data_IF_664238358191
#
_entry.id   IF_664238358191
#
_cell.length_a   1.000
_cell.length_b   1.000
_cell.length_c   1.000
_cell.angle_alpha   90.00
_cell.angle_beta   90.00
_cell.angle_gamma   90.00
#
_symmetry.space_group_name_H-M   'P 1'
#
loop_
_entity.id
_entity.type
_entity.pdbx_description
1 polymer ?
#
# COMPACT_ATOMS: atom_id res chain seq x y z
N UNK A 1 1.06 13.44 16.74
CA UNK A 1 1.59 12.25 15.97
C UNK A 1 1.39 11.56 16.91
N UNK A 2 2.20 11.94 18.57
CA UNK A 2 2.01 10.61 19.46
C UNK A 2 0.41 10.27 19.66
N UNK A 3 -0.49 10.53 19.82
CA UNK A 3 -1.96 10.40 20.59
C UNK A 3 -2.43 9.82 19.09
N UNK A 4 -2.04 10.03 18.24
CA UNK A 4 -2.46 9.03 16.78
C UNK A 4 -2.02 7.84 17.01
N UNK A 5 -0.39 7.49 17.18
CA UNK A 5 0.26 6.08 17.36
C UNK A 5 -0.45 5.25 18.22
N UNK A 6 -0.76 6.39 19.51
CA UNK A 6 -1.53 6.09 20.73
C UNK A 6 -2.56 5.20 20.44
N UNK A 7 -3.59 6.04 19.71
CA UNK A 7 -4.99 5.49 19.66
C UNK A 7 -5.22 4.42 18.38
N UNK A 8 -4.41 4.02 17.06
CA UNK A 8 -4.13 3.18 16.58
C UNK A 8 -3.30 2.09 17.47
N UNK A 9 -2.22 1.75 17.94
CA UNK A 9 -1.97 0.78 18.79
C UNK A 9 -2.98 0.23 19.87
N UNK A 10 -4.52 1.26 20.50
CA UNK A 10 -4.87 1.13 20.94
C UNK A 10 -5.94 0.15 20.88
N UNK A 11 -6.56 0.70 19.34
CA UNK A 11 -7.51 0.15 18.31
C UNK A 11 -7.12 -1.31 17.61
N UNK A 12 -5.74 -1.10 17.18
CA UNK A 12 -5.31 -2.81 16.97
C UNK A 12 -5.25 -3.56 17.90
N UNK A 13 -5.94 -4.70 17.54
CA UNK A 13 -5.64 -5.59 18.14
C UNK A 13 -4.09 -6.44 18.25
N UNK A 14 -3.87 -7.11 19.36
CA UNK A 14 -2.32 -7.87 18.98
C UNK A 14 -1.63 -7.02 19.70
N UNK A 15 -0.05 -7.37 19.73
CA UNK A 15 0.98 -7.05 20.48
C UNK A 15 1.22 -5.63 19.42
N UNK A 16 1.94 -4.87 20.41
CA UNK A 16 2.46 -3.82 19.68
C UNK A 16 3.68 -3.81 18.23
N UNK A 17 3.25 -3.61 17.27
CA UNK A 17 3.45 -3.49 15.99
C UNK A 17 4.14 -2.44 15.73
N UNK A 18 4.98 -1.49 16.26
CA UNK A 18 5.59 -0.27 14.99
C UNK A 18 5.93 -0.14 13.97
N UNK A 19 6.08 -1.16 12.64
CA UNK A 19 6.40 -0.74 11.51
C UNK A 19 4.92 -0.82 10.75
N UNK A 20 3.84 -1.28 11.41
CA UNK A 20 2.33 -1.30 10.95
C UNK A 20 1.94 -0.03 11.20
N UNK A 21 2.18 0.46 12.75
CA UNK A 21 1.36 1.14 12.95
C UNK A 21 2.05 2.80 12.04
N UNK A 22 3.24 2.93 11.73
CA UNK A 22 3.71 3.68 10.93
C UNK A 22 3.72 3.71 9.78
N UNK A 23 3.28 2.19 8.79
CA UNK A 23 2.66 2.07 7.79
C UNK A 23 1.22 2.42 7.48
N UNK A 24 0.37 2.17 8.80
CA UNK A 24 -0.72 2.57 8.69
C UNK A 24 -1.10 4.34 8.32
N UNK A 25 0.07 4.68 9.50
CA UNK A 25 -0.07 6.49 9.40
C UNK A 25 0.37 6.80 8.18
N UNK A 26 1.44 6.63 7.70
CA UNK A 26 1.93 7.19 6.19
C UNK A 26 0.75 6.88 5.55
N UNK A 27 0.47 5.56 5.16
CA UNK A 27 -0.70 5.48 3.91
C UNK A 27 -1.83 5.96 4.07
N UNK A 28 -2.11 6.31 5.36
CA UNK A 28 -3.44 7.31 5.42
C UNK A 28 -2.66 8.96 4.78
N UNK A 29 -1.67 9.14 5.04
CA UNK A 29 -1.19 10.41 4.96
C UNK A 29 -1.77 10.98 3.53
N UNK A 30 -2.26 12.24 3.95
CA UNK A 30 -2.65 13.27 2.62
C UNK A 30 -2.20 14.58 2.34
N UNK A 31 -1.71 15.41 1.61
CA UNK A 31 -1.51 16.57 1.73
C UNK A 31 -3.15 17.49 1.77
N UNK A 32 -2.95 18.69 2.30
CA UNK A 32 -4.02 19.71 2.33
C UNK A 32 -4.27 19.62 0.49
N UNK A 33 -5.80 19.91 -0.24
CA UNK A 33 -5.81 20.02 -1.34
C UNK A 33 -5.51 21.41 -2.04
N UNK A 34 -5.59 22.39 -1.13
CA UNK A 34 -4.93 23.84 -1.46
C UNK A 34 -3.58 24.18 -1.57
N UNK A 35 -2.54 22.93 -1.39
CA UNK A 35 -1.38 23.34 -0.77
C UNK A 35 -0.52 23.29 -2.17
N UNK A 36 -0.15 24.46 -2.49
CA UNK A 36 0.47 24.84 -3.83
C UNK A 36 1.84 25.32 -3.02
N UNK A 37 2.57 23.54 -3.32
CA UNK A 37 4.58 23.62 -3.00
C UNK A 37 4.80 22.55 -4.37
N UNK A 38 6.08 22.62 -5.01
CA UNK A 38 6.54 21.83 -5.39
C UNK A 38 6.60 20.68 -5.25
N UNK A 39 6.54 19.69 -5.39
CA UNK A 39 6.92 18.25 -5.13
C UNK A 39 7.98 18.04 -4.03
N UNK A 40 8.84 18.74 -4.91
CA UNK A 40 10.12 18.61 -3.67
C UNK A 40 10.04 19.11 -2.64
N UNK A 41 9.70 20.17 -2.63
CA UNK A 41 9.91 21.41 -1.43
C UNK A 41 8.41 20.60 -0.64
N UNK A 42 7.58 20.29 -0.71
CA UNK A 42 6.03 19.17 -0.17
C UNK A 42 6.95 18.61 0.23
N UNK A 43 7.63 17.44 -0.09
CA UNK A 43 8.28 16.37 0.49
C UNK A 43 8.89 16.46 1.79
N UNK A 44 10.69 17.52 1.31
CA UNK A 44 11.08 18.36 2.15
C UNK A 44 10.38 18.62 3.48
N UNK A 45 9.10 19.26 3.25
CA UNK A 45 8.68 20.42 4.55
C UNK A 45 7.84 19.95 4.84
N UNK A 46 6.97 18.56 4.14
CA UNK A 46 5.72 17.95 4.62
C UNK A 46 5.48 16.37 5.02
N UNK A 47 6.58 15.67 4.07
CA UNK A 47 6.72 14.63 4.18
C UNK A 47 5.74 14.04 3.79
N UNK A 48 4.92 12.87 4.35
CA UNK A 48 4.33 12.42 3.32
C UNK A 48 2.58 13.73 3.18
N UNK A 49 2.77 14.22 4.40
CA UNK A 49 1.15 14.81 4.51
C UNK A 49 0.69 14.40 5.82
N UNK A 50 -0.64 14.94 5.96
CA UNK A 50 -1.24 14.76 7.20
C UNK A 50 -1.76 13.03 7.23
N UNK A 51 -2.04 12.44 8.33
CA UNK A 51 -2.67 11.11 8.43
C UNK A 51 -4.03 11.53 8.59
N UNK A 52 -5.11 10.39 8.61
CA UNK A 52 -6.12 11.13 8.70
C UNK A 52 -6.71 10.72 10.26
N UNK A 53 -7.65 10.93 10.35
CA UNK A 53 -8.41 10.18 11.54
C UNK A 53 -7.86 9.04 11.92
N UNK A 54 -8.62 8.21 13.26
CA UNK A 54 -7.79 6.65 13.82
C UNK A 54 -8.95 5.76 13.46
N UNK A 55 -10.22 6.30 13.06
CA UNK A 55 -11.34 5.17 12.08
C UNK A 55 -10.98 5.66 10.72
N UNK A 56 -10.95 6.70 9.82
CA UNK A 56 -10.29 6.78 8.54
C UNK A 56 -9.32 5.78 8.22
N UNK A 57 -8.39 5.40 9.17
CA UNK A 57 -7.36 4.90 8.96
C UNK A 57 -7.35 3.16 9.31
N UNK A 58 -8.52 2.82 10.02
CA UNK A 58 -8.76 1.34 10.45
C UNK A 58 -10.06 1.34 9.55
N UNK A 59 -11.07 1.48 9.47
CA UNK A 59 -12.41 1.59 8.84
C UNK A 59 -12.39 2.36 6.97
N UNK A 60 -12.54 0.91 6.43
CA UNK A 60 -12.62 1.28 4.98
C UNK A 60 -13.95 1.71 4.60
N UNK A 61 -14.12 2.05 3.52
CA UNK A 61 -15.79 2.10 2.73
C UNK A 61 -15.75 1.02 2.08
N UNK A 62 -17.07 0.33 1.76
CA UNK A 62 -17.18 -0.67 0.39
C UNK A 62 -16.76 -0.33 -0.55
N UNK A 63 -16.48 0.78 -0.99
CA UNK A 63 -15.49 0.98 -2.25
C UNK A 63 -14.18 1.11 -2.47
N UNK A 64 -13.42 0.26 -1.12
CA UNK A 64 -12.13 0.16 -1.19
C UNK A 64 -12.20 -0.86 -0.54
N UNK A 65 -10.28 -1.50 -0.77
CA UNK A 65 -10.13 -2.92 -0.46
C UNK A 65 -8.51 -2.59 0.07
N UNK A 66 -8.29 -2.45 1.39
CA UNK A 66 -7.04 -2.35 1.80
C UNK A 66 -6.40 -3.47 2.09
N UNK A 67 -5.34 -4.24 1.69
CA UNK A 67 -4.57 -5.27 2.02
C UNK A 67 -2.80 -5.32 2.58
N UNK A 68 -2.80 -5.63 3.70
CA UNK A 68 -1.86 -5.49 4.64
C UNK A 68 -0.54 -6.86 4.23
N UNK A 69 0.39 -6.68 4.20
CA UNK A 69 1.17 -7.94 3.85
C UNK A 69 2.69 -7.14 4.56
N UNK A 70 3.07 -8.48 5.86
CA UNK A 70 4.26 -8.17 6.80
C UNK A 70 4.74 -9.49 6.37
N UNK A 71 6.41 -9.22 6.24
CA UNK A 71 6.99 -10.61 6.22
C UNK A 71 8.25 -9.79 6.18
N UNK A 72 9.57 -10.62 5.95
CA UNK A 72 10.63 -10.27 5.92
C UNK A 72 11.37 -10.83 4.22
N UNK A 73 12.38 -9.84 4.24
CA UNK A 73 12.99 -10.76 2.81
C UNK A 73 14.36 -10.93 3.16
N UNK A 74 15.34 -12.20 3.11
CA UNK A 74 16.64 -12.35 3.03
C UNK A 74 17.73 -11.91 1.61
N UNK A 75 18.48 -11.89 1.80
CA UNK A 75 19.24 -11.73 0.60
C UNK A 75 18.98 -12.47 -0.14
N UNK A 76 18.87 -11.75 -1.47
CA UNK A 76 19.01 -12.44 -2.67
C UNK A 76 17.02 -12.79 -3.17
N UNK A 77 16.61 -13.04 -1.85
CA UNK A 77 14.89 -13.01 -1.77
C UNK A 77 14.14 -11.96 -2.59
N UNK A 78 13.02 -12.43 -3.05
CA UNK A 78 11.96 -11.68 -3.79
C UNK A 78 10.57 -12.49 -3.13
N UNK A 79 9.56 -12.08 -3.17
CA UNK A 79 8.11 -11.89 -2.75
C UNK A 79 7.94 -12.07 -4.68
N UNK A 80 7.16 -12.92 -5.43
CA UNK A 80 6.12 -12.67 -6.49
C UNK A 80 4.77 -13.04 -5.96
N UNK A 81 3.73 -12.22 -5.86
CA UNK A 81 2.40 -12.49 -5.92
C UNK A 81 1.89 -12.55 -7.45
N UNK A 82 2.05 -13.69 -7.71
CA UNK A 82 0.80 -13.87 -9.03
C UNK A 82 -0.81 -13.62 -8.49
N UNK A 83 -1.29 -13.66 -9.40
CA UNK A 83 -2.92 -13.47 -9.51
C UNK A 83 -3.44 -12.63 -8.83
N UNK A 84 -2.76 -11.57 -8.35
CA UNK A 84 -3.01 -10.33 -7.05
C UNK A 84 -4.26 -9.97 -7.54
N UNK A 85 -5.33 -9.88 -6.09
CA UNK A 85 -6.78 -10.13 -5.93
C UNK A 85 -6.96 -8.27 -6.69
N UNK A 86 -6.50 -8.30 -7.74
CA UNK A 86 -7.59 -6.61 -8.29
C UNK A 86 -9.08 -6.99 -8.69
N UNK A 87 -9.86 -5.91 -8.03
CA UNK A 87 -11.23 -6.27 -8.58
C UNK A 87 -11.88 -6.77 -10.04
N UNK A 88 -12.73 -7.70 -10.11
CA UNK A 88 -12.69 -7.62 -11.49
C UNK A 88 -14.14 -6.83 -12.01
N UNK A 89 -15.07 -6.45 -11.19
CA UNK A 89 -15.92 -5.34 -10.76
C UNK A 89 -15.32 -3.81 -11.42
N UNK A 90 -13.77 -3.62 -11.30
CA UNK A 90 -13.70 -2.23 -11.54
C UNK A 90 -13.02 -2.31 -13.09
N UNK A 91 -13.76 -3.35 -14.36
CA UNK A 91 -13.82 -3.45 -15.49
C UNK A 91 -14.42 -2.14 -16.58
N UNK A 92 -14.58 -1.21 -16.97
CA UNK A 92 -15.05 -0.72 -17.69
C UNK A 92 -15.78 -1.11 -18.93
N UNK A 93 -16.50 -0.86 -19.64
CA UNK A 93 -17.43 -0.98 -20.75
C UNK A 93 -16.51 -1.11 -22.21
N UNK A 94 -15.38 -0.77 -22.25
CA UNK A 94 -14.26 -0.86 -23.26
C UNK A 94 -13.16 -1.76 -22.91
N UNK A 95 -13.75 -2.97 -22.14
CA UNK A 95 -12.67 -3.81 -21.34
C UNK A 95 -11.30 -3.42 -20.90
N UNK A 96 -11.49 -1.95 -20.25
CA UNK A 96 -10.21 -1.75 -19.61
C UNK A 96 -9.85 -1.84 -17.85
N UNK A 97 -9.40 -2.30 -17.66
CA UNK A 97 -9.48 -1.72 -15.78
C UNK A 97 -9.37 -0.41 -15.18
N UNK A 98 -10.05 0.09 -14.75
CA UNK A 98 -9.97 1.63 -13.77
C UNK A 98 -10.01 1.06 -12.59
N UNK A 99 -9.83 2.63 -12.03
CA UNK A 99 -9.90 2.94 -10.18
C UNK A 99 -8.42 3.54 -9.96
N UNK A 100 -8.51 3.76 -8.38
CA UNK A 100 -7.27 4.22 -8.21
C UNK A 100 -6.45 3.22 -6.91
N UNK A 101 -4.95 2.94 -7.20
CA UNK A 101 -4.41 2.61 -5.93
C UNK A 101 -3.21 3.05 -5.60
N UNK A 102 -3.28 3.04 -3.93
CA UNK A 102 -1.97 3.40 -3.10
C UNK A 102 -1.48 1.89 -2.81
N UNK A 103 -0.39 2.40 -3.21
CA UNK A 103 0.85 1.00 -2.20
C UNK A 103 1.97 2.35 -1.30
N UNK A 104 2.04 1.27 -0.10
CA UNK A 104 3.18 2.45 0.42
C UNK A 104 3.57 1.16 1.31
N UNK A 105 4.80 0.87 1.00
CA UNK A 105 6.10 0.12 1.60
C UNK A 105 6.77 0.99 2.74
N UNK A 106 7.09 0.19 3.47
CA UNK A 106 7.67 0.59 5.15
C UNK A 106 8.46 -0.73 5.18
N UNK A 107 9.69 -0.23 5.13
CA UNK A 107 10.80 -1.24 6.19
C UNK A 107 11.04 -0.84 7.26
N UNK A 108 12.30 -1.69 7.84
CA UNK A 108 13.13 -1.68 8.81
C UNK A 108 14.13 -1.79 8.35
N UNK A 109 15.28 -0.90 7.75
CA UNK A 109 16.66 -1.01 7.02
C UNK A 109 17.60 -1.07 8.02
N UNK A 110 18.61 -2.11 7.25
CA UNK A 110 19.63 -2.28 7.84
C UNK A 110 20.46 -0.48 7.74
N UNK A 111 21.14 -0.05 9.26
CA UNK A 111 21.82 1.12 9.17
C UNK A 111 23.32 0.94 9.18
N UNK A 112 24.25 2.09 8.56
CA UNK A 112 25.21 1.93 9.11
C UNK A 112 26.03 3.46 9.23
N UNK A 113 25.64 4.07 10.50
CA UNK A 113 26.72 5.27 9.98
C UNK A 113 27.81 5.79 9.80
N UNK A 114 28.89 4.70 9.17
CA UNK A 114 29.96 4.85 8.57
C UNK A 114 29.59 4.90 7.07
N UNK A 115 28.83 4.64 6.63
CA UNK A 115 28.45 4.51 4.76
C UNK A 115 27.91 5.72 4.34
N UNK A 116 28.11 7.00 4.88
CA UNK A 116 27.65 8.43 4.70
C UNK A 116 26.12 8.75 4.10
N UNK A 117 26.45 8.84 2.90
CA UNK A 117 25.35 8.71 1.78
C UNK A 117 24.60 6.93 1.87
N UNK A 118 25.12 6.14 1.48
CA UNK A 118 25.07 5.19 1.71
C UNK A 118 24.43 5.09 3.22
N UNK A 119 23.66 5.23 3.91
CA UNK A 119 22.96 5.52 5.54
C UNK A 119 22.07 3.85 5.69
N UNK A 120 21.53 4.20 4.84
CA UNK A 120 20.26 2.91 4.18
C UNK A 120 21.08 2.20 3.82
N UNK A 121 21.64 0.93 4.36
CA UNK A 121 22.34 -0.55 3.68
C UNK A 121 21.31 -1.83 3.06
N UNK A 122 20.11 -1.48 3.26
CA UNK A 122 18.97 -2.26 2.21
C UNK A 122 18.12 -1.43 1.86
N UNK A 123 17.68 -1.63 0.98
CA UNK A 123 16.43 -1.82 0.04
C UNK A 123 15.20 -2.55 0.01
N UNK A 124 13.61 -2.54 -0.35
CA UNK A 124 13.49 -3.21 -1.40
C UNK A 124 12.54 -2.41 -2.47
N UNK A 125 12.55 -2.70 -3.44
CA UNK A 125 11.89 -2.48 -4.83
C UNK A 125 10.29 -3.02 -4.71
N UNK A 126 9.13 -2.22 -4.75
CA UNK A 126 8.35 -2.40 -5.49
C UNK A 126 7.60 -2.60 -6.45
N UNK A 127 7.10 -3.70 -7.27
CA UNK A 127 6.53 -3.42 -8.67
C UNK A 127 4.92 -3.36 -8.76
N UNK A 128 3.66 -3.15 -8.99
CA UNK A 128 2.46 -3.56 -9.43
C UNK A 128 2.00 -3.39 -10.35
N UNK A 129 1.49 -4.28 -11.01
CA UNK A 129 1.02 -4.26 -12.32
C UNK A 129 0.56 -5.48 -13.11
N UNK A 130 -0.09 -5.32 -14.23
CA UNK A 130 -0.39 -6.16 -14.98
C UNK A 130 0.53 -7.41 -15.95
N UNK A 131 -0.02 -8.50 -15.93
CA UNK A 131 0.37 -9.35 -16.99
C UNK A 131 -0.44 -10.32 -17.89
N UNK A 132 0.23 -10.79 -19.25
CA UNK A 132 -0.56 -11.46 -20.25
C UNK A 132 -1.19 -12.66 -19.41
N UNK A 133 0.00 -13.79 -19.03
CA UNK A 133 -0.09 -15.43 -18.85
C UNK A 133 0.92 -15.47 -18.05
N UNK A 134 0.34 -16.57 -17.45
CA UNK A 134 2.00 -17.28 -16.89
C UNK A 134 2.37 -17.89 -17.65
N UNK A 135 3.86 -18.19 -17.71
CA UNK A 135 4.73 -18.95 -18.45
C UNK A 135 6.25 -19.86 -17.93
N UNK A 136 6.58 -20.76 -17.86
CA UNK A 136 6.97 -21.73 -17.50
C UNK A 136 8.35 -21.52 -17.87
N UNK A 137 9.38 -21.43 -16.34
CA UNK A 137 10.62 -21.07 -16.81
C UNK A 137 11.83 -21.72 -16.70
N UNK A 138 12.58 -22.05 -17.31
CA UNK A 138 13.22 -22.76 -17.84
C UNK A 138 14.40 -22.74 -16.67
N UNK A 139 14.05 -23.69 -15.38
CA UNK A 139 14.83 -23.81 -14.10
C UNK A 139 16.61 -24.41 -14.30
N UNK A 140 16.47 -24.91 -15.31
CA UNK A 140 18.42 -25.22 -15.65
C UNK A 140 19.09 -23.93 -16.00
N UNK A 141 18.87 -23.33 -15.93
CA UNK A 141 19.62 -21.95 -16.45
C UNK A 141 19.85 -21.11 -14.58
N UNK A 142 21.02 -21.13 -14.09
CA UNK A 142 21.72 -20.79 -12.75
C UNK A 142 20.60 -19.31 -12.33
N UNK A 143 20.03 -18.65 -13.22
CA UNK A 143 19.76 -17.34 -12.77
C UNK A 143 18.19 -17.39 -12.71
N UNK A 144 17.47 -18.84 -12.59
CA UNK A 144 16.14 -18.55 -12.54
C UNK A 144 15.97 -19.97 -11.62
N UNK A 145 15.59 -19.18 -10.65
CA UNK A 145 15.22 -20.52 -9.31
C UNK A 145 13.57 -20.92 -9.35
N UNK A 146 12.72 -19.86 -9.60
CA UNK A 146 10.94 -20.17 -9.76
C UNK A 146 10.81 -20.74 -11.47
N UNK A 147 10.47 -21.71 -11.35
CA UNK A 147 9.78 -22.48 -12.43
C UNK A 147 8.91 -21.77 -13.35
N UNK A 148 7.92 -20.64 -12.61
CA UNK A 148 7.00 -19.94 -12.52
C UNK A 148 7.47 -18.71 -12.87
N UNK A 149 6.52 -17.72 -13.91
CA UNK A 149 6.98 -16.46 -14.01
C UNK A 149 6.05 -15.51 -15.45
N UNK A 150 5.98 -14.44 -15.31
CA UNK A 150 5.25 -13.71 -15.57
C UNK A 150 5.52 -13.02 -17.85
N UNK A 151 4.68 -13.97 -18.60
CA UNK A 151 4.88 -13.12 -19.64
C UNK A 151 4.32 -11.69 -19.40
N UNK A 152 5.15 -10.69 -20.55
CA UNK A 152 4.83 -9.28 -20.93
C UNK A 152 4.45 -8.47 -19.36
N UNK A 153 5.21 -8.47 -18.43
CA UNK A 153 4.46 -7.51 -17.41
C UNK A 153 4.71 -6.29 -17.34
N UNK A 154 3.92 -5.49 -16.64
CA UNK A 154 3.40 -4.23 -17.35
C UNK A 154 3.64 -3.56 -15.94
N UNK A 155 4.64 -2.90 -14.98
CA UNK A 155 4.50 -1.88 -13.92
C UNK A 155 3.90 -0.72 -13.96
N UNK A 156 2.81 -0.64 -12.89
CA UNK A 156 1.70 0.07 -13.48
C UNK A 156 2.47 1.53 -12.14
N UNK A 157 3.53 1.57 -11.58
CA UNK A 157 3.90 2.41 -10.93
C UNK A 157 5.08 2.76 -11.04
N UNK A 158 4.91 3.13 -12.60
CA UNK A 158 6.06 3.71 -13.07
C UNK A 158 5.61 5.09 -13.88
N UNK A 159 5.86 6.42 -13.07
CA UNK A 159 5.61 7.59 -13.30
C UNK A 159 5.36 8.00 -15.55
N UNK A 160 6.17 7.47 -16.28
CA UNK A 160 6.24 7.42 -16.93
C UNK A 160 5.14 7.13 -18.19
N UNK A 161 4.27 6.35 -17.18
CA UNK A 161 2.76 6.19 -17.75
C UNK A 161 1.75 6.78 -17.61
N UNK A 162 1.74 7.84 -17.21
CA UNK A 162 0.83 8.75 -17.03
C UNK A 162 1.23 9.87 -17.55
N UNK A 163 0.01 10.60 -18.60
CA UNK A 163 0.20 11.98 -18.77
C UNK A 163 0.95 13.85 -18.21
N UNK A 164 1.96 13.80 -18.60
CA UNK A 164 2.32 14.94 -18.13
C UNK A 164 1.35 15.71 -17.23
N UNK A 165 -0.04 16.34 -18.40
CA UNK A 165 -0.79 17.00 -17.31
C UNK A 165 -0.68 17.00 -15.78
N UNK A 166 -1.24 15.61 -15.85
CA UNK A 166 -1.71 15.21 -14.55
C UNK A 166 -0.32 14.77 -13.09
N UNK A 167 1.41 14.98 -13.82
CA UNK A 167 2.10 14.92 -13.30
C UNK A 167 2.28 16.46 -12.95
N UNK A 168 1.46 17.41 -13.18
CA UNK A 168 1.75 19.17 -13.22
C UNK A 168 0.74 19.39 -12.14
N UNK A 169 -0.53 18.92 -12.33
CA UNK A 169 -1.48 19.55 -11.10
C UNK A 169 -1.02 18.69 -10.16
N UNK A 170 -1.26 19.91 -8.82
CA UNK A 170 -0.90 19.01 -7.42
C UNK A 170 -2.75 18.49 -6.96
N UNK A 171 -3.79 19.47 -7.74
CA UNK A 171 -4.82 19.27 -7.43
C UNK A 171 -5.50 17.43 -7.03
N UNK A 172 -4.98 16.61 -7.40
CA UNK A 172 -5.63 15.57 -7.29
C UNK A 172 -5.14 14.88 -6.81
N UNK A 173 -5.52 13.89 -5.57
CA UNK A 173 -5.08 13.36 -4.56
C UNK A 173 -3.88 11.75 -4.47
N UNK A 174 -3.70 11.53 -6.05
CA UNK A 174 -3.12 10.69 -6.59
C UNK A 174 -1.67 11.16 -7.16
N UNK A 175 -1.84 12.86 -7.49
CA UNK A 175 -0.54 13.45 -8.36
C UNK A 175 0.56 13.45 -7.44
N UNK A 176 0.07 13.94 -6.27
CA UNK A 176 1.20 14.58 -5.46
C UNK A 176 1.91 13.29 -4.50
N UNK A 177 1.62 12.20 -4.84
CA UNK A 177 2.40 10.99 -4.19
C UNK A 177 2.85 9.81 -5.06
N UNK A 178 2.48 10.32 -6.28
CA UNK A 178 3.40 9.80 -7.93
C UNK A 178 5.07 10.48 -7.96
N UNK A 179 4.89 12.00 -7.40
CA UNK A 179 5.98 12.34 -7.63
C UNK A 179 6.94 12.13 -6.70
N UNK A 180 6.98 11.64 -5.50
CA UNK A 180 7.50 11.14 -4.42
C UNK A 180 8.55 10.47 -4.51
N UNK A 181 7.86 9.19 -5.67
CA UNK A 181 8.90 8.23 -5.67
C UNK A 181 10.19 8.74 -6.68
N UNK A 182 10.07 9.22 -7.27
CA UNK A 182 10.86 9.91 -8.58
C UNK A 182 12.23 10.64 -7.67
N UNK A 183 11.81 11.56 -6.25
CA UNK A 183 12.39 12.41 -6.21
C UNK A 183 13.56 11.72 -4.71
N UNK A 184 13.04 10.27 -3.99
CA UNK A 184 13.85 9.67 -3.04
C UNK A 184 14.49 8.84 -3.29
N UNK A 185 14.17 8.06 -4.42
CA UNK A 185 16.16 7.49 -5.44
C UNK A 185 15.88 5.98 -4.31
N UNK A 186 17.18 5.26 -4.44
CA UNK A 186 17.44 4.04 -4.61
C UNK A 186 17.15 2.99 -3.12
N UNK A 187 17.74 3.77 -1.59
CA UNK A 187 17.85 3.11 -0.41
C UNK A 187 17.14 4.31 0.26
N UNK A 188 15.54 4.03 0.22
CA UNK A 188 14.56 5.02 0.90
C UNK A 188 13.77 3.81 1.76
N UNK A 189 13.63 3.92 3.22
CA UNK A 189 13.07 2.72 4.00
C UNK A 189 11.19 3.11 3.79
N UNK A 190 11.18 4.36 3.26
CA UNK A 190 9.29 4.48 2.50
C UNK A 190 9.57 4.64 1.61
N UNK A 191 8.23 4.62 0.97
CA UNK A 191 7.93 4.30 -0.48
C UNK A 191 6.74 4.28 -0.60
N UNK A 192 6.00 5.53 -1.11
CA UNK A 192 4.41 5.76 -1.15
C UNK A 192 4.06 5.70 -2.85
N UNK A 193 3.13 5.43 -3.75
CA UNK A 193 2.49 5.71 -4.55
C UNK A 193 1.04 5.89 -4.22
N UNK A 194 1.02 6.32 -5.30
CA UNK A 194 -0.64 6.47 -5.37
C UNK A 194 -0.50 6.52 -7.18
N UNK A 195 -1.59 6.26 -7.34
CA UNK A 195 -1.94 6.05 -9.10
C UNK A 195 -3.30 6.14 -9.50
N UNK A 196 -4.14 6.64 -10.20
CA UNK A 196 -5.04 6.74 -10.63
C UNK A 196 -5.03 5.89 -12.09
N UNK A 197 -5.72 5.09 -12.44
CA UNK A 197 -5.55 4.13 -14.00
C UNK A 197 -5.77 5.15 -15.27
N UNK A 198 -7.12 5.95 -15.01
CA UNK A 198 -7.51 6.90 -15.60
C UNK A 198 -6.90 7.80 -16.24
N UNK A 199 -5.74 8.18 -15.45
CA UNK A 199 -4.32 9.42 -15.80
C UNK A 199 -3.40 8.73 -16.93
N UNK A 200 -3.69 7.42 -16.99
CA UNK A 200 -2.31 6.27 -17.90
C UNK A 200 -2.57 7.13 -19.12
N UNK A 201 -1.64 7.32 -20.44
CA UNK A 201 -1.93 7.43 -21.97
C UNK A 201 -2.52 6.28 -22.39
N UNK A 202 -3.55 6.92 -23.64
CA UNK A 202 -3.97 5.94 -24.58
C UNK A 202 -2.93 4.72 -24.94
N UNK A 203 -2.16 5.20 -24.75
CA UNK A 203 -1.14 3.68 -25.68
C UNK A 203 -0.77 2.98 -24.09
N UNK A 204 -0.18 3.69 -22.90
CA UNK A 204 0.19 3.03 -21.96
C UNK A 204 -1.69 2.16 -21.06
N UNK A 205 -2.61 2.65 -21.32
CA UNK A 205 -3.89 1.90 -20.90
C UNK A 205 -4.13 0.87 -21.25
N UNK A 206 -4.37 0.93 -23.27
CA UNK A 206 -4.67 -0.08 -24.25
C UNK A 206 -3.39 -1.23 -23.66
N UNK A 207 -1.77 -0.66 -23.62
CA UNK A 207 -0.98 -2.18 -23.13
C UNK A 207 -1.05 -2.64 -22.08
N UNK A 208 -1.46 -1.99 -20.70
CA UNK A 208 -1.17 -2.40 -19.39
C UNK A 208 -2.90 -2.46 -18.40
N UNK A 209 -3.94 -2.27 -19.52
CA UNK A 209 -5.20 -2.40 -18.93
C UNK A 209 -6.26 -3.29 -19.57
N UNK A 210 -6.03 -3.38 -20.91
CA UNK A 210 -6.90 -4.09 -21.63
C UNK A 210 -6.82 -5.83 -21.07
N UNK A 211 -8.19 -5.94 -20.51
CA UNK A 211 -8.49 -7.41 -20.17
C UNK A 211 -7.98 -8.08 -21.40
N UNK A 212 -7.80 -9.73 -21.28
CA UNK A 212 -8.17 -10.17 -20.16
C UNK A 212 -6.43 -10.65 -19.49
N UNK A 213 -5.73 -9.37 -19.02
CA UNK A 213 -4.77 -9.28 -18.29
C UNK A 213 -4.74 -9.75 -16.90
N UNK A 214 -4.02 -10.56 -15.77
CA UNK A 214 -3.40 -10.91 -14.71
C UNK A 214 -3.14 -10.32 -13.84
N UNK A 215 -3.02 -9.76 -12.54
CA UNK A 215 -2.11 -8.85 -11.43
C UNK A 215 -1.06 -9.28 -11.07
N UNK A 216 0.06 -8.94 -10.86
CA UNK A 216 0.89 -8.80 -9.74
C UNK A 216 1.27 -7.98 -9.02
N UNK A 217 2.10 -8.20 -8.39
CA UNK A 217 3.05 -7.84 -7.03
C UNK A 217 4.45 -7.92 -7.12
N UNK A 218 5.21 -7.11 -6.91
CA UNK A 218 6.50 -8.16 -6.39
C UNK A 218 7.44 -6.90 -5.86
N UNK A 219 8.07 -7.94 -4.74
CA UNK A 219 9.34 -6.87 -3.96
C UNK A 219 10.61 -7.82 -3.89
N UNK A 220 11.26 -7.02 -4.25
CA UNK A 220 12.73 -7.29 -4.30
C UNK A 220 13.71 -6.97 -3.14
N UNK A 221 14.54 -7.61 -2.53
CA UNK A 221 15.59 -7.52 -1.40
C UNK A 221 16.73 -7.09 -2.38
N UNK A 222 17.30 -5.66 -2.12
CA UNK A 222 18.41 -5.31 -2.28
C UNK A 222 19.16 -4.85 -1.15
N UNK A 223 20.75 -5.47 -1.04
CA UNK A 223 21.48 -4.89 -0.01
C UNK A 223 22.46 -4.27 -0.89
N UNK A 224 23.15 -3.49 0.08
CA UNK A 224 24.60 -2.69 -0.15
C UNK A 224 25.37 -3.81 -0.13
N UNK A 225 26.86 -2.82 -1.06
CA UNK A 225 27.95 -3.66 -0.92
C UNK A 225 28.60 -4.22 0.39
N UNK A 226 28.61 -2.91 0.87
CA UNK A 226 29.34 -2.65 2.41
C UNK A 226 28.52 -3.97 3.47
N UNK A 227 27.46 -3.60 3.33
CA UNK A 227 26.24 -4.86 4.25
C UNK A 227 26.50 -6.39 3.99
N UNK A 228 27.09 -6.03 2.46
CA UNK A 228 27.09 -7.67 1.72
C UNK A 228 28.61 -8.33 2.64
N UNK A 229 29.66 -7.48 2.73
CA UNK A 229 30.96 -7.49 2.77
C UNK A 229 30.49 -8.00 4.21
N UNK A 230 29.96 -7.06 4.94
CA UNK A 230 30.12 -7.06 6.85
C UNK A 230 29.85 -8.39 7.33
N UNK A 231 28.09 -8.41 6.31
CA UNK A 231 27.59 -9.87 7.04
C UNK A 231 28.18 -11.76 6.01
N UNK A 232 29.07 -11.24 5.27
CA UNK A 232 30.19 -12.12 4.85
C UNK A 232 31.31 -12.55 5.69
N UNK A 233 31.68 -11.13 6.74
CA UNK A 233 32.87 -11.44 7.55
C UNK A 233 32.20 -11.68 8.99
N UNK A 234 30.98 -11.62 9.32
CA UNK A 234 30.10 -11.84 10.53
C UNK A 234 29.60 -13.12 10.45
N UNK A 235 29.15 -13.64 9.18
CA UNK A 235 28.47 -14.89 9.40
C UNK A 235 27.08 -14.82 9.38
N UNK A 236 26.71 -12.98 9.62
CA UNK A 236 25.00 -12.54 9.42
C UNK A 236 24.32 -12.99 8.37
N UNK A 237 22.93 -13.55 8.71
CA UNK A 237 22.15 -13.45 7.77
C UNK A 237 21.32 -12.44 7.29
N UNK A 238 21.66 -11.52 5.97
CA UNK A 238 20.87 -10.20 5.78
C UNK A 238 19.78 -10.42 5.84
N UNK A 239 18.69 -10.01 6.54
CA UNK A 239 17.36 -9.90 6.07
C UNK A 239 16.80 -8.44 6.23
N UNK A 240 15.56 -8.38 6.13
CA UNK A 240 14.93 -6.53 6.14
C UNK A 240 13.35 -7.15 6.66
N UNK A 241 13.05 -6.41 7.47
CA UNK A 241 11.25 -6.41 7.75
C UNK A 241 11.01 -4.99 6.94
N UNK A 242 9.56 -5.94 6.35
CA UNK A 242 8.38 -4.84 5.85
C UNK A 242 7.07 -4.59 6.28
N UNK A 243 6.58 -3.84 6.10
CA UNK A 243 5.04 -3.57 6.32
C UNK A 243 4.82 -2.99 4.86
N UNK A 244 3.99 -3.98 3.87
CA UNK A 244 3.38 -3.27 2.36
C UNK A 244 1.95 -3.36 2.93
N UNK A 245 1.24 -1.92 2.55
CA UNK A 245 0.21 -1.76 2.34
C UNK A 245 -0.63 -1.23 1.11
N UNK A 246 -1.46 -2.08 0.19
CA UNK A 246 -2.14 -2.02 -0.92
C UNK A 246 -3.24 -1.29 -0.67
N UNK A 247 -4.10 -0.67 -1.12
CA UNK A 247 -5.77 0.55 -0.96
C UNK A 247 -6.07 0.27 -2.57
N UNK A 248 -7.29 -0.39 -2.62
CA UNK A 248 -7.62 -0.30 -4.34
C UNK A 248 -8.89 -0.04 -3.96
N UNK A 249 -9.40 1.08 -4.93
CA UNK A 249 -10.25 2.44 -4.55
C UNK A 249 -11.05 2.00 -5.72
N UNK A 250 -12.89 2.04 -6.03
CA UNK A 250 -13.53 2.94 -7.03
C UNK A 250 -13.81 3.97 -6.70
N UNK A 251 -13.13 5.15 -7.41
CA UNK A 251 -13.77 6.40 -7.63
C UNK A 251 -14.57 7.14 -8.11
N UNK A 252 -15.86 6.18 -8.87
CA UNK A 252 -16.75 6.44 -9.00
C UNK A 252 -18.08 6.06 -7.91
N UNK A 253 -17.23 5.04 -7.29
CA UNK A 253 -18.32 4.42 -5.86
C UNK A 253 -19.61 4.00 -5.87
N UNK A 254 -19.33 2.95 -7.43
CA UNK A 254 -20.44 2.27 -7.79
C UNK A 254 -20.07 0.84 -7.58
N UNK A 255 -19.19 0.11 -7.21
CA UNK A 255 -19.14 -1.38 -6.78
C UNK A 255 -18.59 -1.50 -5.36
N UNK A 256 -19.22 -2.80 -4.69
CA UNK A 256 -18.59 -3.22 -3.42
C UNK A 256 -17.46 -3.69 -3.47
N UNK A 257 -15.77 -3.05 -3.64
CA UNK A 257 -14.98 -3.31 -4.28
C UNK A 257 -14.33 -4.57 -2.77
N UNK A 258 -14.65 -4.38 -1.86
CA UNK A 258 -14.25 -5.01 -0.63
C UNK A 258 -14.98 -6.75 -0.56
N UNK A 259 -15.62 -6.25 -1.12
CA UNK A 259 -16.29 -7.91 -0.98
C UNK A 259 -15.89 -8.98 -2.45
N UNK A 260 -15.21 -7.93 -2.97
CA UNK A 260 -14.93 -8.53 -4.28
C UNK A 260 -13.57 -8.86 -4.22
N UNK A 261 -12.72 -8.22 -3.68
CA UNK A 261 -11.24 -8.66 -3.38
C UNK A 261 -11.11 -9.89 -2.05
N UNK A 262 -12.22 -9.92 -1.06
CA UNK A 262 -12.09 -11.00 -0.31
C UNK A 262 -12.80 -12.40 -0.64
N UNK A 263 -13.65 -11.80 -2.04
CA UNK A 263 -13.64 -13.03 -2.34
C UNK A 263 -12.51 -13.66 -3.53
N UNK A 264 -11.90 -13.08 -4.30
CA UNK A 264 -10.77 -13.02 -4.98
C UNK A 264 -9.60 -13.71 -4.14
N UNK A 265 -9.22 -13.40 -3.05
CA UNK A 265 -8.25 -13.73 -2.21
C UNK A 265 -8.76 -14.85 -1.45
N UNK A 266 -10.12 -15.64 -1.34
CA UNK A 266 -10.73 -16.97 -1.44
C UNK A 266 -10.31 -18.24 -2.30
N UNK A 267 -10.94 -17.50 -3.40
CA UNK A 267 -10.85 -18.10 -4.88
C UNK A 267 -9.24 -18.91 -4.71
N UNK A 268 -8.45 -17.89 -4.69
CA UNK A 268 -7.30 -18.12 -5.00
C UNK A 268 -6.63 -18.58 -3.73
N UNK A 269 -7.07 -18.77 -3.04
CA UNK A 269 -6.19 -19.72 -1.72
C UNK A 269 -5.76 -19.17 -0.83
N UNK A 270 -5.45 -17.33 -0.82
CA UNK A 270 -4.65 -16.75 -0.55
C UNK A 270 -4.98 -16.41 1.15
N UNK A 271 -3.87 -16.87 1.96
CA UNK A 271 -4.18 -16.88 3.52
C UNK A 271 -4.00 -15.24 3.99
N UNK A 272 -5.44 -15.43 4.53
CA UNK A 272 -5.70 -13.57 4.64
C UNK A 272 -6.33 -13.69 6.05
N UNK A 273 -6.02 -12.40 6.49
CA UNK A 273 -7.03 -12.83 7.67
C UNK A 273 -7.36 -10.92 8.19
N UNK A 274 -8.35 -10.46 8.92
CA UNK A 274 -9.09 -9.18 9.24
C UNK A 274 -8.23 -8.59 10.00
N UNK A 275 -7.86 -7.49 9.93
CA UNK A 275 -7.17 -6.88 11.43
C UNK A 275 -8.18 -7.05 12.26
N UNK A 276 -7.76 -7.72 13.58
CA UNK A 276 -8.59 -7.50 14.88
C UNK A 276 -8.31 -6.29 15.71
N UNK A 277 -9.45 -5.72 15.59
CA UNK A 277 -9.71 -5.11 16.21
C UNK A 277 -10.49 -4.77 17.89
N UNK A 278 -9.98 -3.86 18.86
CA UNK A 278 -10.15 -4.19 20.34
C UNK A 278 -11.69 -3.54 20.16
N UNK A 279 -12.56 -4.24 20.34
CA UNK A 279 -14.42 -4.18 20.99
C UNK A 279 -14.49 -3.56 22.08
N UNK A 280 -14.61 -1.87 21.56
CA UNK A 280 -14.94 -0.61 23.01
C UNK A 280 -16.58 -0.87 22.33
N UNK A 281 -16.85 -1.46 23.46
CA UNK A 281 -18.48 -1.73 24.13
C UNK A 281 -19.13 -0.26 23.92
N UNK A 282 -19.81 0.39 23.33
CA UNK A 282 -19.65 1.83 23.09
C UNK A 282 -21.64 1.56 24.16
N UNK A 283 -21.09 1.60 25.76
CA UNK A 283 -22.55 1.51 26.41
C UNK A 283 -23.12 2.84 26.05
N UNK A 284 -24.10 2.92 25.01
CA UNK A 284 -25.42 3.76 25.37
C UNK A 284 -26.15 3.98 26.40
N UNK A 285 -25.81 4.54 27.26
CA UNK A 285 -26.56 4.64 28.41
C UNK A 285 -27.64 5.80 28.65
N UNK A 286 -28.93 4.75 26.99
CA UNK A 286 -30.16 5.72 27.48
C UNK A 286 -30.97 5.64 28.79
N UNK A 287 -30.48 7.10 29.07
CA UNK A 287 -30.67 7.14 30.66
C UNK A 287 -32.77 7.22 30.39
N UNK A 288 -32.94 5.91 30.76
CA UNK A 288 -34.82 6.37 30.75
C UNK A 288 -35.28 6.60 32.16
N UNK A 289 -35.27 7.74 32.50
CA UNK A 289 -35.35 8.99 33.55
C UNK A 289 -36.78 9.24 32.78
N UNK A 290 -37.64 8.10 32.61
CA UNK A 290 -39.36 8.35 32.70
C UNK A 290 -39.99 7.11 33.77
N UNK A 291 -40.41 8.11 35.05
CA UNK A 291 -40.64 7.77 36.21
C UNK A 291 -42.15 8.63 35.85
N UNK A 292 -43.16 8.55 36.14
CA UNK A 292 -44.90 9.50 35.18
C UNK A 292 -44.98 9.76 36.95
N UNK A 293 -45.30 11.31 36.47
CA UNK A 293 -45.27 12.12 37.75
C UNK A 293 -46.90 12.02 38.46
N UNK A 294 -47.25 12.49 39.69
CA UNK A 294 -47.98 12.05 40.28
C UNK A 294 -49.03 13.19 39.67
N UNK A 295 -50.56 12.30 39.75
CA UNK A 295 -51.48 13.38 39.50
C UNK A 295 -52.02 14.94 40.85
N UNK A 296 -52.45 15.75 40.48
CA UNK A 296 -52.75 16.82 41.96
C UNK A 296 -54.45 16.32 42.48
N UNK A 297 -53.94 15.72 44.00
CA UNK A 297 -55.46 15.66 44.44
C UNK A 297 -56.16 16.80 45.01
N UNK A 298 -57.79 17.12 44.37
CA UNK A 298 -58.78 17.68 44.57
C UNK A 298 -59.07 17.80 45.91
N UNK A 299 -58.77 18.41 47.03
CA UNK A 299 -59.56 18.81 47.56
C UNK A 299 -59.70 20.68 48.44
#
# INVERSE_FOLDING_TARGET
MSALMAGLSHRVAGDFNPLLLKALAIHSAKYHPGLSLSPSDRLRELGFGLPSSVDDIIFNSPHESTLILQDNIVRGGYIEILDFPFPDVLLNDEGQFYGEVTVTLVTDPRLDGNQGAEYCQSNIDVSFGTYDRIRLRDTTKRTISNPIGKLNPYNLLLSSNYAAKFQRYIDHPFTAERQLRDDLGKYHPIKKFAINLQEMTEAHRVRGLTAPKKWYLELKGLFSHAAEAAAAADGEVLSQEFCLIVTIRDPLQRHDVYSSVTRSLTLNNFQHNNIQLRNEVNLNLRNTSGGPAPEPTTE
#
